data_IF_240945509555
#
_entry.id   IF_240945509555
#
_cell.length_a   1.000
_cell.length_b   1.000
_cell.length_c   1.000
_cell.angle_alpha   90.00
_cell.angle_beta   90.00
_cell.angle_gamma   90.00
#
_symmetry.space_group_name_H-M   'P 1'
#
loop_
_entity.id
_entity.type
_entity.pdbx_description
1 polymer ?
#
# COMPACT_ATOMS: atom_id res chain seq x y z
N UNK A 1 -4.60 -4.56 -12.82
CA UNK A 1 -3.86 -5.18 -11.74
C UNK A 1 -4.61 -3.75 -10.54
N UNK A 2 -5.61 -4.51 -9.84
CA UNK A 2 -6.16 -3.99 -8.54
C UNK A 2 -5.26 -3.81 -7.33
N UNK A 3 -5.11 -2.34 -7.32
CA UNK A 3 -4.57 -2.38 -5.75
C UNK A 3 -5.71 -2.27 -4.17
N UNK A 4 -6.13 -3.28 -4.35
CA UNK A 4 -6.85 -3.52 -3.07
C UNK A 4 -6.38 -4.31 -2.11
N UNK A 5 -6.95 -4.01 -0.77
CA UNK A 5 -6.18 -4.57 0.27
C UNK A 5 -6.07 -6.35 0.10
N UNK A 6 -5.18 -6.74 0.77
CA UNK A 6 -5.03 -8.44 0.46
C UNK A 6 -6.55 -9.17 0.74
N UNK A 7 -6.99 -8.52 1.88
CA UNK A 7 -8.67 -9.07 2.56
C UNK A 7 -9.47 -8.33 2.22
N UNK A 8 -10.49 -8.62 2.14
CA UNK A 8 -12.05 -7.82 1.61
C UNK A 8 -12.68 -7.78 2.98
N UNK A 9 -13.06 -6.57 3.32
CA UNK A 9 -13.15 -5.78 4.75
C UNK A 9 -14.52 -5.80 5.09
N UNK A 10 -15.51 -6.26 3.85
CA UNK A 10 -16.86 -6.62 3.55
C UNK A 10 -16.91 -8.07 4.18
N UNK A 11 -16.14 -9.14 3.91
CA UNK A 11 -16.33 -10.36 4.27
C UNK A 11 -15.78 -11.09 5.43
N UNK A 12 -16.33 -11.63 6.72
CA UNK A 12 -15.89 -11.58 7.79
C UNK A 12 -14.88 -12.72 7.64
N UNK A 13 -13.41 -12.65 8.63
CA UNK A 13 -12.56 -13.31 8.12
C UNK A 13 -12.53 -14.81 8.89
N UNK A 14 -12.92 -14.66 10.27
CA UNK A 14 -13.49 -15.66 10.95
C UNK A 14 -14.72 -16.52 10.75
N UNK A 15 -16.03 -16.50 9.72
CA UNK A 15 -17.10 -17.18 9.50
C UNK A 15 -17.35 -17.14 8.55
N UNK A 16 -16.92 -16.05 7.14
CA UNK A 16 -17.08 -16.11 5.52
C UNK A 16 -17.91 -15.03 5.75
N UNK A 17 -19.33 -14.52 7.22
CA UNK A 17 -20.51 -13.72 6.11
C UNK A 17 -20.07 -12.43 6.03
N UNK A 18 -21.20 -11.83 5.29
CA UNK A 18 -20.86 -10.55 5.28
C UNK A 18 -21.07 -9.37 6.18
N UNK A 19 -20.42 -8.46 5.68
CA UNK A 19 -19.93 -7.64 6.58
C UNK A 19 -21.00 -5.79 6.30
N UNK A 20 -21.56 -5.14 6.57
CA UNK A 20 -21.86 -3.58 6.13
C UNK A 20 -21.11 -2.69 6.60
N UNK A 21 -20.95 -1.40 6.25
CA UNK A 21 -20.28 -0.53 6.44
C UNK A 21 -21.65 0.30 7.52
N UNK A 22 -21.45 0.95 8.19
CA UNK A 22 -22.33 0.98 9.18
C UNK A 22 -22.58 2.99 9.52
N UNK A 23 -21.45 3.23 9.48
CA UNK A 23 -21.25 4.93 9.35
C UNK A 23 -19.38 5.25 8.97
N UNK A 24 -19.21 6.35 8.03
CA UNK A 24 -18.12 6.85 8.14
C UNK A 24 -17.43 8.11 8.50
N UNK A 25 -16.20 7.89 9.47
CA UNK A 25 -15.70 8.66 10.16
C UNK A 25 -14.66 9.92 9.50
N UNK A 26 -15.50 11.12 8.95
CA UNK A 26 -15.04 12.09 8.41
C UNK A 26 -13.50 13.12 9.34
N UNK A 27 -13.91 13.04 10.76
CA UNK A 27 -13.37 14.13 11.47
C UNK A 27 -11.71 13.58 12.03
N UNK A 28 -10.82 13.55 11.87
CA UNK A 28 -9.29 12.97 12.36
C UNK A 28 -9.86 12.72 13.81
N UNK A 29 -10.25 13.59 14.75
CA UNK A 29 -10.28 13.94 16.22
C UNK A 29 -11.39 12.81 16.74
N UNK A 30 -12.18 12.79 16.28
CA UNK A 30 -13.48 11.58 16.13
C UNK A 30 -12.61 10.02 15.93
N UNK A 31 -12.39 9.93 14.37
CA UNK A 31 -11.63 8.45 14.41
C UNK A 31 -10.04 8.15 15.32
N UNK A 32 -9.55 9.39 15.99
CA UNK A 32 -8.46 9.17 17.01
C UNK A 32 -8.92 8.94 18.48
N UNK A 33 -10.16 9.54 18.97
CA UNK A 33 -10.58 8.94 19.87
C UNK A 33 -11.19 7.70 20.00
N UNK A 34 -11.75 7.18 19.48
CA UNK A 34 -12.34 6.02 18.50
C UNK A 34 -11.18 4.81 18.75
N UNK A 35 -9.74 5.35 18.47
CA UNK A 35 -8.69 3.92 18.31
C UNK A 35 -8.08 4.27 19.69
N UNK A 36 -7.91 5.52 20.49
CA UNK A 36 -7.49 5.25 21.45
C UNK A 36 -7.63 4.85 22.81
N UNK A 37 -10.17 4.50 22.43
CA UNK A 37 -10.67 4.00 23.22
C UNK A 37 -10.45 2.35 23.13
N UNK A 38 -10.31 1.91 21.98
CA UNK A 38 -9.65 0.44 21.60
C UNK A 38 -8.26 0.15 22.08
N UNK A 39 -7.64 0.91 22.08
CA UNK A 39 -6.05 0.69 22.58
C UNK A 39 -5.29 0.31 21.10
N UNK A 40 -5.84 1.23 19.86
CA UNK A 40 -5.43 0.64 18.64
C UNK A 40 -4.33 2.18 18.68
N UNK A 41 -3.18 1.72 17.69
CA UNK A 41 -2.32 3.22 17.49
C UNK A 41 -3.16 4.20 16.45
N UNK A 42 -3.13 4.94 17.33
CA UNK A 42 -4.29 6.53 17.01
C UNK A 42 -3.75 7.52 15.75
N UNK A 43 -2.57 7.75 15.69
CA UNK A 43 -1.71 8.52 15.12
C UNK A 43 -1.13 7.30 14.14
N UNK A 44 -1.37 8.08 12.35
CA UNK A 44 -0.99 7.71 11.11
C UNK A 44 0.77 7.31 11.26
N UNK A 45 0.90 6.17 10.68
CA UNK A 45 2.34 5.71 10.05
C UNK A 45 2.87 6.99 9.65
N UNK A 46 4.56 7.04 9.62
CA UNK A 46 4.84 8.19 8.73
C UNK A 46 4.41 7.83 7.37
N UNK A 47 4.56 8.69 6.50
CA UNK A 47 4.09 8.55 4.91
C UNK A 47 5.87 8.05 4.54
N UNK A 48 5.73 6.33 3.92
CA UNK A 48 6.88 6.23 3.45
C UNK A 48 6.96 7.13 2.23
N UNK A 49 8.51 7.18 1.76
CA UNK A 49 9.06 7.87 0.46
C UNK A 49 8.01 6.84 -0.89
N UNK A 50 7.76 7.52 -1.65
CA UNK A 50 7.24 6.90 -3.10
C UNK A 50 8.82 6.45 -3.32
N UNK A 51 9.49 5.18 -3.48
CA UNK A 51 10.22 4.30 -4.30
C UNK A 51 9.96 3.52 -5.49
N UNK A 52 10.19 4.15 -6.50
CA UNK A 52 10.05 3.09 -7.55
C UNK A 52 10.63 1.76 -7.36
N UNK A 53 9.92 0.53 -7.92
CA UNK A 53 10.18 -0.95 -7.55
C UNK A 53 11.60 -1.02 -8.48
N UNK A 54 12.67 -1.87 -7.65
CA UNK A 54 13.84 -1.81 -8.30
C UNK A 54 13.82 -2.45 -9.50
N UNK A 55 14.51 -1.69 -10.46
CA UNK A 55 14.49 -1.31 -11.65
C UNK A 55 15.35 -2.92 -11.95
N UNK A 56 14.83 -4.03 -12.57
CA UNK A 56 16.03 -5.08 -13.06
C UNK A 56 16.67 -5.12 -14.41
N UNK A 57 17.44 -4.83 -14.05
CA UNK A 57 18.67 -4.19 -14.74
C UNK A 57 18.04 -4.45 -17.16
N UNK A 58 17.47 -3.63 -17.11
CA UNK A 58 17.51 -3.63 -18.54
C UNK A 58 18.56 -3.23 -19.50
N UNK A 59 19.38 -2.52 -18.87
CA UNK A 59 20.78 -1.79 -19.33
C UNK A 59 21.94 -2.04 -19.23
N UNK A 60 22.37 -3.48 -19.12
CA UNK A 60 23.51 -3.76 -19.47
C UNK A 60 23.69 -3.70 -20.76
N UNK A 61 24.65 -2.54 -20.65
CA UNK A 61 24.89 -1.65 -21.94
C UNK A 61 25.72 -2.79 -22.46
N UNK A 62 25.25 -3.60 -23.82
CA UNK A 62 26.19 -4.54 -25.04
C UNK A 62 27.39 -3.24 -25.40
N UNK A 63 29.08 -3.53 -24.76
CA UNK A 63 29.52 -3.11 -25.01
C UNK A 63 30.24 -3.67 -26.99
N UNK A 64 29.72 -2.74 -27.66
CA UNK A 64 30.12 -2.90 -29.07
C UNK A 64 31.40 -1.92 -29.09
N UNK A 65 32.54 -2.86 -29.26
CA UNK A 65 33.66 -1.95 -30.10
C UNK A 65 33.27 -1.89 -31.07
N UNK A 66 32.99 -0.25 -31.82
CA UNK A 66 33.09 0.08 -33.23
C UNK A 66 33.87 0.09 -33.68
N UNK A 67 34.55 -0.78 -34.06
CA UNK A 67 35.28 -1.43 -35.40
C UNK A 67 35.25 -0.42 -36.68
N UNK A 68 35.98 0.83 -36.29
CA UNK A 68 36.04 2.02 -37.18
C UNK A 68 36.98 1.08 -38.42
N UNK A 69 36.86 0.52 -39.58
CA UNK A 69 37.88 0.82 -41.02
C UNK A 69 37.93 1.77 -41.93
N UNK A 70 39.64 2.18 -41.30
CA UNK A 70 40.09 3.43 -42.56
C UNK A 70 39.96 3.01 -44.14
#
# INVERSE_FOLDING_TARGET
>A
MKRTFRTDVLTCPRCGGPRRVVAVVFRSATAQAILEHLRLPSRPLPLAPATSPPQLGFWSAPSEPETSPA
#
